data_IF_424214843558
#
_entry.id   IF_424214843558
#
_cell.length_a   1.000
_cell.length_b   1.000
_cell.length_c   1.000
_cell.angle_alpha   90.00
_cell.angle_beta   90.00
_cell.angle_gamma   90.00
#
_symmetry.space_group_name_H-M   'P 1'
#
loop_
_entity.id
_entity.type
_entity.pdbx_description
1 polymer ?
#
# COMPACT_ATOMS: atom_id res chain seq x y z
N UNK A 1 7.18 17.87 1.59
CA UNK A 1 6.44 17.13 0.39
C UNK A 1 5.09 16.81 0.66
N UNK A 2 4.19 16.47 -0.13
CA UNK A 2 2.75 15.91 -0.43
C UNK A 2 2.73 14.77 0.68
N UNK A 3 1.99 15.08 0.75
CA UNK A 3 1.24 13.56 2.03
C UNK A 3 0.09 12.36 1.90
N UNK A 4 -0.27 11.30 1.74
CA UNK A 4 -1.28 10.63 1.53
C UNK A 4 -1.44 9.77 2.59
N UNK A 5 -2.40 9.73 3.23
CA UNK A 5 -2.76 8.50 3.71
C UNK A 5 -3.65 7.52 3.29
N UNK A 6 -3.62 6.16 3.18
CA UNK A 6 -4.21 5.26 2.34
C UNK A 6 -4.67 4.03 3.69
N UNK A 7 -5.88 3.61 3.16
CA UNK A 7 -6.55 2.42 4.52
C UNK A 7 -7.15 1.38 3.33
N UNK A 8 -6.96 0.19 3.82
CA UNK A 8 -7.03 -1.12 3.76
C UNK A 8 -7.77 -1.90 5.00
N UNK A 9 -8.13 -2.92 4.75
CA UNK A 9 -8.23 -3.95 5.44
C UNK A 9 -7.27 -5.65 5.38
N UNK A 10 -7.09 -6.14 6.25
CA UNK A 10 -6.50 -7.53 6.26
C UNK A 10 -7.47 -8.22 6.72
N UNK A 11 -7.68 -9.52 5.61
CA UNK A 11 -8.60 -10.73 6.24
C UNK A 11 -8.41 -11.23 7.72
N UNK A 12 -9.87 -10.91 8.30
CA UNK A 12 -9.48 -11.06 9.76
C UNK A 12 -8.84 -12.46 10.49
N UNK A 13 -7.98 -12.60 10.26
CA UNK A 13 -7.14 -14.09 10.56
C UNK A 13 -5.85 -13.74 10.98
N UNK A 14 -5.61 -14.29 12.44
CA UNK A 14 -4.60 -14.33 13.08
C UNK A 14 -3.10 -14.46 12.12
N UNK A 15 -3.00 -15.81 11.83
CA UNK A 15 -2.32 -16.04 10.97
C UNK A 15 -1.56 -15.53 9.50
N UNK A 16 -2.97 -14.81 8.58
CA UNK A 16 -2.83 -14.64 7.33
C UNK A 16 -2.49 -12.96 7.58
N UNK A 17 -2.72 -12.42 8.91
CA UNK A 17 -2.22 -11.07 9.61
C UNK A 17 -0.81 -11.09 9.42
N UNK A 18 -0.01 -12.39 10.39
CA UNK A 18 1.01 -12.78 10.91
C UNK A 18 2.45 -12.77 9.70
N UNK A 19 1.70 -13.29 8.93
CA UNK A 19 2.41 -13.69 7.32
C UNK A 19 2.50 -12.05 6.69
N UNK A 20 1.86 -11.02 6.65
CA UNK A 20 1.73 -10.24 5.82
C UNK A 20 2.45 -9.20 6.76
N UNK A 21 2.70 -9.02 8.18
CA UNK A 21 3.83 -8.96 8.79
C UNK A 21 5.03 -9.12 8.25
N UNK A 22 5.18 -10.30 8.47
CA UNK A 22 6.36 -11.16 8.17
C UNK A 22 6.67 -10.45 6.34
N UNK A 23 6.31 -10.59 5.50
CA UNK A 23 6.39 -9.85 4.35
C UNK A 23 6.63 -8.38 4.28
N UNK A 24 5.87 -7.58 4.99
CA UNK A 24 6.25 -6.55 5.42
C UNK A 24 7.64 -6.26 5.78
N UNK A 25 8.11 -6.92 6.65
CA UNK A 25 9.24 -6.52 7.51
C UNK A 25 10.45 -6.80 7.02
N UNK A 26 10.37 -7.59 5.60
CA UNK A 26 11.48 -7.43 4.80
C UNK A 26 10.89 -7.50 3.48
N UNK A 27 10.31 -6.49 2.73
CA UNK A 27 10.10 -6.11 1.59
C UNK A 27 11.02 -6.77 0.27
N UNK A 28 10.48 -7.59 -0.48
CA UNK A 28 11.05 -7.66 -2.05
C UNK A 28 12.09 -6.23 -2.15
N UNK A 29 13.38 -6.10 -2.75
CA UNK A 29 14.25 -5.12 -3.32
C UNK A 29 13.42 -4.35 -4.01
N UNK A 30 12.57 -5.43 -4.90
CA UNK A 30 12.00 -4.81 -6.48
C UNK A 30 11.44 -3.21 -6.15
N UNK A 31 10.44 -3.72 -5.18
CA UNK A 31 9.53 -3.70 -4.52
C UNK A 31 9.39 -2.12 -3.70
N UNK A 32 10.71 -1.74 -2.89
CA UNK A 32 10.88 -0.80 -2.86
C UNK A 32 11.96 0.22 -3.79
N UNK A 33 12.79 -0.57 -4.70
CA UNK A 33 13.04 0.44 -5.90
C UNK A 33 12.19 0.59 -6.53
N UNK A 34 10.48 0.10 -7.01
CA UNK A 34 9.50 0.35 -7.97
C UNK A 34 9.05 1.86 -7.16
N UNK A 35 8.88 1.83 -5.42
CA UNK A 35 8.20 2.70 -5.07
C UNK A 35 9.03 3.94 -4.81
N UNK A 36 10.63 3.99 -4.78
CA UNK A 36 11.62 5.28 -5.10
C UNK A 36 11.28 5.38 -6.05
N UNK A 37 11.23 4.81 -7.44
CA UNK A 37 11.72 4.98 -8.32
C UNK A 37 10.32 6.17 -9.15
N UNK A 38 8.95 5.61 -8.50
CA UNK A 38 8.00 6.04 -8.60
C UNK A 38 8.08 7.71 -7.75
N UNK A 39 8.85 7.94 -7.10
CA UNK A 39 9.01 9.06 -6.66
C UNK A 39 8.47 9.24 -4.82
N UNK A 40 8.13 7.61 -4.30
CA UNK A 40 7.94 7.73 -3.02
C UNK A 40 9.05 7.60 -1.97
N UNK A 41 9.33 8.42 -1.37
CA UNK A 41 10.39 8.56 -0.32
C UNK A 41 10.31 8.13 0.61
N UNK A 42 9.23 8.28 1.37
CA UNK A 42 9.24 7.52 2.80
C UNK A 42 7.59 6.71 2.72
N UNK A 43 7.93 5.94 2.86
CA UNK A 43 6.38 4.55 3.24
C UNK A 43 6.31 3.79 4.86
N UNK A 44 5.43 3.92 5.55
CA UNK A 44 4.99 3.53 6.62
C UNK A 44 3.28 2.82 6.10
N UNK A 45 3.41 1.31 7.03
CA UNK A 45 2.15 1.14 7.30
C UNK A 45 1.99 0.74 9.05
N UNK A 46 0.85 1.29 9.12
CA UNK A 46 0.64 1.03 10.42
C UNK A 46 -0.75 0.19 11.00
N UNK A 47 -0.74 -0.64 11.21
CA UNK A 47 -1.85 -1.69 11.95
C UNK A 47 -2.62 -1.29 13.23
N UNK A 48 -4.09 -1.56 13.51
CA UNK A 48 -4.64 -1.56 14.12
C UNK A 48 -5.66 -2.26 14.30
N UNK A 49 -5.87 -3.90 14.81
CA UNK A 49 -6.22 -4.83 14.34
C UNK A 49 -6.19 -5.56 12.98
N UNK A 50 -7.48 -5.65 12.43
CA UNK A 50 -7.07 -5.96 10.88
C UNK A 50 -6.90 -4.70 10.01
N UNK A 51 -7.27 -3.78 10.65
CA UNK A 51 -7.05 -2.61 9.72
C UNK A 51 -5.79 -1.79 9.36
N UNK A 52 -5.21 -1.52 8.11
CA UNK A 52 -4.40 -1.03 7.89
C UNK A 52 -4.30 0.25 7.53
N UNK A 53 -3.17 1.54 7.63
CA UNK A 53 -2.63 2.40 7.66
C UNK A 53 -1.84 2.74 6.80
N UNK A 54 -1.95 2.95 5.68
CA UNK A 54 -0.66 3.47 5.02
C UNK A 54 -0.30 5.21 4.67
N UNK A 55 1.23 5.82 5.32
CA UNK A 55 1.59 7.31 5.00
C UNK A 55 2.66 6.91 3.77
N UNK A 56 2.41 7.93 3.11
CA UNK A 56 3.12 8.37 1.88
C UNK A 56 3.76 9.42 2.06
N UNK A 57 5.08 9.95 2.23
CA UNK A 57 5.49 11.12 1.48
C UNK A 57 6.53 10.77 0.16
N UNK A 58 6.02 11.92 -0.64
CA UNK A 58 6.05 11.48 -2.00
C UNK A 58 7.09 13.19 -2.58
N UNK A 59 8.10 13.33 -3.61
CA UNK A 59 8.42 14.51 -4.14
C UNK A 59 8.00 14.73 -5.25
N UNK A 60 8.29 15.50 -6.27
CA UNK A 60 7.38 16.49 -7.64
C UNK A 60 7.24 15.22 -8.49
N UNK A 61 7.94 13.88 -8.65
CA UNK A 61 7.84 13.17 -9.21
C UNK A 61 6.54 12.29 -9.30
N UNK A 62 5.89 12.06 -8.11
CA UNK A 62 5.04 11.29 -7.79
C UNK A 62 3.59 11.33 -8.22
N UNK A 63 2.75 11.09 -9.12
CA UNK A 63 1.40 10.83 -8.96
C UNK A 63 0.90 9.34 -9.20
N UNK A 64 -0.20 9.52 -8.72
CA UNK A 64 -0.87 8.19 -8.31
C UNK A 64 -0.99 7.38 -10.19
N UNK A 65 -1.35 8.34 -10.75
CA UNK A 65 -1.34 7.84 -12.30
C UNK A 65 -0.56 7.15 -12.83
N UNK A 66 1.10 7.59 -12.63
CA UNK A 66 2.40 7.24 -12.77
C UNK A 66 2.79 5.91 -12.07
N UNK A 67 2.31 6.05 -11.08
CA UNK A 67 2.44 4.86 -9.87
C UNK A 67 2.17 3.68 -10.50
N UNK A 68 0.29 3.50 -11.06
CA UNK A 68 0.11 2.60 -11.59
C UNK A 68 0.54 2.30 -12.91
N UNK A 69 1.14 3.21 -13.52
CA UNK A 69 1.37 2.89 -14.96
C UNK A 69 2.90 2.11 -14.56
N UNK A 70 3.54 2.65 -13.95
CA UNK A 70 4.59 1.90 -13.48
C UNK A 70 4.76 0.44 -12.70
N UNK A 71 3.93 0.31 -12.09
CA UNK A 71 3.40 -0.79 -11.62
C UNK A 71 2.90 -1.85 -12.50
N UNK A 72 1.64 -1.62 -13.14
CA UNK A 72 1.62 -2.16 -14.47
C UNK A 72 2.73 -2.79 -15.36
N UNK A 73 3.56 -2.09 -15.71
CA UNK A 73 4.55 -2.51 -16.52
C UNK A 73 5.98 -3.34 -15.37
N UNK A 74 5.46 -3.71 -14.22
CA UNK A 74 6.36 -4.06 -13.72
C UNK A 74 6.10 -5.50 -13.10
N UNK A 75 6.86 -6.49 -13.72
CA UNK A 75 6.10 -7.77 -13.18
C UNK A 75 6.63 -8.62 -11.70
N UNK A 76 7.60 -8.04 -11.12
CA UNK A 76 7.70 -7.96 -9.78
C UNK A 76 7.03 -7.38 -8.94
N UNK A 77 6.35 -6.32 -9.17
CA UNK A 77 5.01 -5.62 -8.47
C UNK A 77 3.82 -6.24 -9.19
N UNK A 78 3.74 -6.57 -9.87
CA UNK A 78 2.26 -7.68 -9.99
C UNK A 78 2.43 -8.89 -9.31
N UNK A 79 3.23 -9.58 -9.29
CA UNK A 79 3.58 -10.42 -8.28
C UNK A 79 3.38 -10.59 -6.92
N UNK A 80 4.00 -9.44 -6.65
CA UNK A 80 3.94 -8.95 -4.92
C UNK A 80 2.64 -8.50 -4.63
N UNK A 81 2.15 -7.82 -5.54
CA UNK A 81 -0.11 -7.20 -5.56
C UNK A 81 -0.62 -8.78 -5.48
N UNK A 82 -0.73 -9.46 -6.16
CA UNK A 82 -1.07 -11.27 -6.24
C UNK A 82 -1.02 -11.23 -5.01
N UNK A 83 0.66 -11.70 -4.67
CA UNK A 83 0.66 -12.26 -2.88
C UNK A 83 -0.07 -11.58 -1.95
N UNK A 84 -0.04 -10.39 -1.99
CA UNK A 84 -0.67 -9.35 -1.07
C UNK A 84 -2.42 -9.40 -0.87
N UNK A 85 -2.73 -9.57 -1.94
CA UNK A 85 -4.16 -10.08 -2.21
C UNK A 85 -4.52 -11.10 -1.45
N UNK A 86 -3.54 -11.90 -1.42
CA UNK A 86 -3.94 -13.36 -0.62
C UNK A 86 -4.46 -12.60 1.06
N UNK A 87 -3.79 -11.66 1.42
CA UNK A 87 -3.97 -11.61 2.87
C UNK A 87 -5.18 -9.93 3.06
N UNK A 88 -4.83 -9.25 1.84
CA UNK A 88 -6.06 -8.48 2.01
C UNK A 88 -7.49 -8.19 1.87
N UNK A 89 -8.45 -7.31 2.18
CA UNK A 89 -9.41 -7.37 1.91
C UNK A 89 -9.83 -6.01 1.30
N UNK A 90 -10.76 -5.64 0.75
CA UNK A 90 -11.66 -4.58 0.08
C UNK A 90 -12.14 -4.35 1.31
N UNK A 91 -12.73 -2.57 1.49
CA UNK A 91 -13.12 -1.98 2.68
C UNK A 91 -14.17 -2.68 2.98
N UNK A 92 -15.68 -1.95 3.74
CA UNK A 92 -16.87 -2.06 3.77
C UNK A 92 -17.43 -1.39 2.90
N UNK A 93 -17.84 -1.14 1.94
CA UNK A 93 -18.84 0.10 0.91
C UNK A 93 -17.86 0.43 -0.17
N UNK A 94 -16.57 -0.32 -0.35
CA UNK A 94 -16.23 -0.11 -1.68
C UNK A 94 -16.55 -1.24 -2.97
N UNK A 95 -16.33 -0.24 -3.75
CA UNK A 95 -16.48 -1.37 -5.45
C UNK A 95 -15.53 -2.84 -5.28
N UNK A 96 -16.08 -3.58 -5.70
CA UNK A 96 -15.36 -4.75 -6.32
C UNK A 96 -14.10 -4.55 -7.36
N UNK A 97 -13.19 -5.18 -6.42
CA UNK A 97 -11.71 -4.82 -7.56
C UNK A 97 -10.81 -3.19 -6.89
N UNK A 98 -11.85 -2.78 -6.06
CA UNK A 98 -11.46 -1.35 -5.02
C UNK A 98 -10.30 -1.72 -3.93
N UNK A 99 -9.19 -1.32 -4.17
CA UNK A 99 -7.86 -2.05 -2.91
C UNK A 99 -7.69 -0.48 -1.76
N UNK A 100 -6.27 -0.14 -1.83
CA UNK A 100 -6.29 0.92 -0.86
C UNK A 100 -7.22 2.18 -0.93
N UNK A 101 -7.93 2.53 -0.17
CA UNK A 101 -8.73 4.19 -0.05
C UNK A 101 -7.81 5.41 0.33
N UNK A 102 -7.74 6.47 -0.16
CA UNK A 102 -7.59 7.58 0.13
C UNK A 102 -8.09 7.93 0.95
N UNK A 103 -7.34 8.47 2.25
CA UNK A 103 -8.47 9.25 3.16
C UNK A 103 -8.27 10.99 2.88
N UNK A 104 -9.34 11.70 3.37
CA UNK A 104 -9.14 12.65 3.22
C UNK A 104 -8.71 13.49 4.50
N UNK A 105 -7.44 14.42 4.83
CA UNK A 105 -6.89 15.08 5.91
C UNK A 105 -8.21 15.84 6.54
N UNK A 106 -8.05 15.82 7.73
CA UNK A 106 -8.80 17.16 8.30
C UNK A 106 -8.33 18.13 8.94
N UNK A 107 -6.90 17.92 9.17
CA UNK A 107 -6.09 18.88 9.82
C UNK A 107 -4.73 18.46 10.00
N UNK A 108 -3.53 19.42 9.67
CA UNK A 108 -2.40 19.05 10.16
C UNK A 108 -1.46 20.51 10.49
N UNK A 109 -1.04 20.25 11.49
CA UNK A 109 0.00 21.34 11.88
C UNK A 109 1.36 21.58 11.16
#
# INVERSE_FOLDING_TARGET
MPRYCLTLDLKNDPALISEYEQYHQAVWPEIIQSLLAAGIEHLEIYRWQNRLCMLLEVNEAFSFERKNQLDAANPKVQEWEKLMWTYQQALPGTKEGEKWQLMNPICAL
#
